data_IF_681878170936
#
_entry.id   IF_681878170936
#
_cell.length_a   1.000
_cell.length_b   1.000
_cell.length_c   1.000
_cell.angle_alpha   90.00
_cell.angle_beta   90.00
_cell.angle_gamma   90.00
#
_symmetry.space_group_name_H-M   'P 1'
#
loop_
_entity.id
_entity.type
_entity.pdbx_description
1 polymer ?
#
# COMPACT_ATOMS: atom_id res chain seq x y z
N UNK A 1 9.70 8.12 28.51
CA UNK A 1 9.07 7.09 28.38
C UNK A 1 8.62 6.94 27.03
N UNK A 2 9.16 6.22 26.27
CA UNK A 2 8.64 6.04 24.83
C UNK A 2 7.47 5.79 24.77
N UNK A 3 6.91 6.56 24.06
CA UNK A 3 5.18 5.94 23.30
C UNK A 3 5.60 4.67 22.91
N UNK A 4 4.10 3.49 23.65
CA UNK A 4 4.08 2.12 22.56
C UNK A 4 3.96 1.84 21.25
N UNK A 5 3.12 3.36 20.69
CA UNK A 5 2.85 3.25 19.47
C UNK A 5 4.34 3.92 18.51
N UNK A 6 4.31 4.40 19.21
CA UNK A 6 5.94 5.16 18.27
C UNK A 6 7.06 3.96 18.11
N UNK A 7 7.35 3.27 18.72
CA UNK A 7 8.11 2.05 19.27
C UNK A 7 7.54 0.86 17.79
N UNK A 8 6.06 1.07 17.53
CA UNK A 8 5.22 -0.26 16.74
C UNK A 8 6.01 0.46 15.33
N UNK A 9 5.65 1.84 14.82
CA UNK A 9 5.52 2.48 13.73
C UNK A 9 7.06 2.25 13.85
N UNK A 10 8.31 2.73 14.01
CA UNK A 10 9.34 2.88 13.80
C UNK A 10 9.76 1.22 13.41
N UNK A 11 9.41 -0.30 13.60
CA UNK A 11 9.50 -1.37 13.25
C UNK A 11 9.10 -1.62 12.14
N UNK A 12 7.43 -0.75 11.98
CA UNK A 12 7.01 -1.31 10.27
C UNK A 12 7.70 -0.07 9.36
N UNK A 13 8.24 0.95 9.38
CA UNK A 13 9.54 1.68 9.12
C UNK A 13 10.76 0.82 8.32
N UNK A 14 11.05 0.27 9.35
CA UNK A 14 12.09 -0.79 9.10
C UNK A 14 12.16 -2.14 7.91
N UNK A 15 10.82 -2.30 7.66
CA UNK A 15 10.53 -3.05 6.56
C UNK A 15 10.27 -2.46 5.22
N UNK A 16 10.11 -1.08 4.97
CA UNK A 16 10.23 0.06 4.25
C UNK A 16 11.64 -0.18 3.29
N UNK A 17 11.80 -0.97 2.53
CA UNK A 17 13.62 -0.67 1.72
C UNK A 17 13.72 0.46 2.00
N UNK A 18 14.97 1.26 2.17
CA UNK A 18 15.40 2.20 1.96
C UNK A 18 16.11 2.12 0.67
N UNK A 19 16.45 2.73 -0.40
CA UNK A 19 17.67 2.82 -1.28
C UNK A 19 18.70 4.76 -1.68
N UNK A 20 19.53 4.51 -2.32
CA UNK A 20 20.36 5.57 -2.49
C UNK A 20 20.07 5.84 -3.46
N UNK A 21 19.60 7.16 -4.09
CA UNK A 21 19.05 7.69 -4.95
C UNK A 21 20.91 8.14 -6.03
N UNK A 22 20.01 7.56 -7.55
CA UNK A 22 21.11 7.58 -8.94
C UNK A 22 21.29 8.09 -9.61
N UNK A 23 21.70 9.53 -10.12
CA UNK A 23 21.81 10.47 -11.02
C UNK A 23 22.09 9.69 -12.14
N UNK A 24 20.90 8.53 -12.78
CA UNK A 24 21.53 8.58 -14.42
C UNK A 24 20.68 8.91 -15.80
N UNK A 25 21.73 10.00 -16.16
CA UNK A 25 21.35 10.59 -17.50
C UNK A 25 21.48 11.90 -17.61
N UNK A 26 20.27 12.62 -18.06
CA UNK A 26 20.08 14.38 -18.39
C UNK A 26 18.37 14.20 -17.93
N UNK A 27 18.03 13.34 -16.62
CA UNK A 27 16.78 13.59 -16.45
C UNK A 27 16.88 14.59 -15.67
N UNK A 28 15.58 15.43 -15.60
CA UNK A 28 15.74 16.70 -15.00
C UNK A 28 15.82 16.35 -13.65
N UNK A 29 16.32 17.25 -12.64
CA UNK A 29 16.47 17.45 -11.30
C UNK A 29 14.76 17.20 -10.89
N UNK A 30 14.87 16.11 -9.54
CA UNK A 30 13.77 15.68 -9.31
C UNK A 30 14.16 15.98 -7.68
N UNK A 31 13.07 16.58 -7.37
CA UNK A 31 13.21 17.24 -5.58
C UNK A 31 12.51 17.10 -4.34
N UNK A 32 12.55 16.64 -3.30
CA UNK A 32 12.02 16.34 -2.10
C UNK A 32 10.98 16.81 -2.16
N UNK A 33 9.44 16.19 -2.00
CA UNK A 33 8.29 17.40 -1.79
C UNK A 33 8.31 17.99 -0.52
N UNK A 34 8.81 17.25 0.47
CA UNK A 34 8.94 17.65 1.41
C UNK A 34 9.73 18.92 2.44
N UNK A 35 11.23 18.32 2.03
CA UNK A 35 12.00 19.84 1.94
C UNK A 35 12.53 20.80 0.92
N UNK A 36 11.42 20.66 -0.45
CA UNK A 36 12.82 21.27 -1.26
C UNK A 36 13.65 21.05 -1.82
N UNK A 37 14.59 20.39 -1.86
CA UNK A 37 15.78 20.33 -1.91
C UNK A 37 15.87 18.83 -2.84
N UNK A 38 17.08 19.51 -3.84
CA UNK A 38 17.08 18.49 -5.16
C UNK A 38 17.61 17.03 -4.85
N UNK A 39 17.04 16.13 -5.18
CA UNK A 39 17.80 15.22 -4.59
C UNK A 39 19.46 14.70 -5.50
N UNK A 40 20.86 14.27 -4.60
CA UNK A 40 21.84 14.23 -5.30
C UNK A 40 22.28 12.80 -5.15
N UNK A 41 23.03 12.22 -6.01
CA UNK A 41 23.93 11.66 -5.77
C UNK A 41 24.24 10.54 -4.90
N UNK A 42 23.85 9.75 -4.36
CA UNK A 42 24.35 9.06 -3.21
C UNK A 42 23.51 9.61 -2.01
N UNK A 43 22.34 9.89 -2.18
CA UNK A 43 20.97 10.32 -1.37
C UNK A 43 20.53 9.48 -0.56
N UNK A 44 20.23 9.32 0.23
CA UNK A 44 19.50 7.75 1.29
C UNK A 44 18.00 8.55 1.16
N UNK A 45 17.33 8.04 0.11
CA UNK A 45 16.29 7.77 -0.76
C UNK A 45 14.78 6.28 -0.08
N UNK A 46 13.85 7.04 0.16
CA UNK A 46 12.67 5.92 0.60
C UNK A 46 11.77 5.92 -0.62
N UNK A 47 11.38 4.88 -1.72
CA UNK A 47 10.43 4.95 -2.06
C UNK A 47 9.13 4.50 -1.06
N UNK A 48 7.55 5.20 -1.75
CA UNK A 48 7.05 4.49 -1.17
C UNK A 48 6.19 3.39 -1.67
N UNK A 49 5.26 2.30 -1.28
CA UNK A 49 4.79 1.36 -1.89
C UNK A 49 3.51 1.96 -2.87
N UNK A 50 3.48 3.34 -3.24
CA UNK A 50 2.62 4.29 -4.30
C UNK A 50 3.44 4.62 -5.23
N UNK A 51 4.70 4.22 -4.73
CA UNK A 51 6.00 4.96 -5.63
C UNK A 51 6.39 6.17 -5.77
N UNK A 52 5.81 6.94 -4.99
CA UNK A 52 6.79 8.52 -4.51
C UNK A 52 8.20 8.08 -3.32
N UNK A 53 8.36 9.03 -4.28
CA UNK A 53 10.10 9.34 -3.55
C UNK A 53 10.32 10.47 -2.78
N UNK A 54 10.56 10.14 -1.18
CA UNK A 54 11.62 11.33 -0.34
C UNK A 54 12.95 10.83 -0.01
N UNK A 55 13.69 11.80 0.30
CA UNK A 55 14.85 11.66 1.27
C UNK A 55 14.02 10.96 2.39
N UNK A 56 14.88 9.25 2.82
CA UNK A 56 14.75 8.64 3.56
C UNK A 56 14.21 9.59 4.94
N UNK A 57 14.71 10.53 5.74
CA UNK A 57 15.08 11.10 6.48
C UNK A 57 13.47 11.81 6.67
N UNK A 58 13.28 12.64 5.86
CA UNK A 58 12.12 13.40 5.73
C UNK A 58 10.78 12.75 5.67
N UNK A 59 10.90 11.51 5.05
CA UNK A 59 9.74 10.78 5.11
C UNK A 59 9.12 9.80 6.32
N UNK A 60 10.82 9.24 6.84
CA UNK A 60 10.69 8.37 8.03
C UNK A 60 9.81 9.72 9.56
N UNK A 61 10.53 11.07 9.75
CA UNK A 61 9.61 11.93 10.02
C UNK A 61 8.32 12.06 10.43
N UNK A 62 7.82 12.11 8.48
CA UNK A 62 6.29 11.84 8.57
C UNK A 62 5.53 10.97 9.09
N UNK A 63 5.89 9.56 8.76
CA UNK A 63 5.27 8.59 9.10
C UNK A 63 5.44 8.09 10.52
N UNK A 64 6.34 8.44 11.23
CA UNK A 64 6.09 8.71 13.10
C UNK A 64 5.11 9.12 13.29
N UNK A 65 4.67 10.46 12.35
CA UNK A 65 3.45 11.34 13.02
C UNK A 65 2.29 10.55 12.19
N UNK A 66 2.16 10.18 11.20
CA UNK A 66 0.84 9.88 10.34
C UNK A 66 1.77 8.96 8.88
N UNK A 67 1.32 7.46 9.19
CA UNK A 67 1.62 6.59 8.58
C UNK A 67 1.07 6.45 7.04
N UNK A 68 1.06 7.40 6.17
CA UNK A 68 0.52 7.88 5.06
C UNK A 68 1.39 8.64 3.91
N UNK A 69 1.12 8.18 2.75
CA UNK A 69 1.77 8.84 1.88
C UNK A 69 2.09 10.77 2.04
N UNK A 70 2.67 11.74 1.92
CA UNK A 70 2.50 12.49 1.83
C UNK A 70 1.91 13.46 0.32
N UNK A 71 2.11 12.50 -0.46
CA UNK A 71 1.44 12.98 -1.77
C UNK A 71 0.01 12.84 -2.42
N UNK A 72 -0.04 11.44 -2.06
CA UNK A 72 -1.51 10.98 -2.17
C UNK A 72 -2.46 10.32 -1.49
N UNK A 73 -1.68 10.70 0.29
CA UNK A 73 -2.59 10.44 0.95
C UNK A 73 -2.91 9.00 1.52
N UNK A 74 -2.45 7.92 0.66
CA UNK A 74 -2.95 6.60 0.99
C UNK A 74 -2.12 6.15 2.37
N UNK A 75 -2.78 5.36 2.79
CA UNK A 75 -1.92 4.27 3.82
C UNK A 75 -0.71 3.89 2.94
N UNK A 76 0.26 3.72 3.90
CA UNK A 76 1.57 2.79 3.34
C UNK A 76 1.13 1.22 3.43
N UNK A 77 0.68 0.54 4.63
CA UNK A 77 0.24 0.05 4.55
C UNK A 77 -0.79 -0.91 3.98
N UNK A 78 -1.53 -0.02 3.36
CA UNK A 78 -2.13 -0.33 2.16
C UNK A 78 -1.93 -1.14 1.10
N UNK A 79 -0.27 -0.81 0.93
CA UNK A 79 0.31 -1.48 -0.71
C UNK A 79 1.05 -2.87 0.09
N UNK A 80 1.05 -2.93 1.09
CA UNK A 80 1.33 -4.33 1.54
C UNK A 80 0.40 -5.70 1.72
N UNK A 81 -0.41 -5.12 1.62
CA UNK A 81 -1.41 -6.25 1.48
C UNK A 81 -2.03 -6.38 -0.14
N UNK A 82 -1.16 -5.78 -1.34
CA UNK A 82 -2.11 -6.21 -2.10
C UNK A 82 -1.05 -7.17 -3.03
N UNK A 83 -0.56 -7.89 -1.93
CA UNK A 83 0.18 -9.11 -2.70
C UNK A 83 -0.46 -10.32 -2.10
N UNK A 84 -1.05 -10.26 -0.96
CA UNK A 84 -2.14 -11.25 0.33
C UNK A 84 -3.68 -11.04 0.09
N UNK A 85 -4.00 -9.83 -0.47
CA UNK A 85 -5.79 -9.59 -0.34
C UNK A 85 -6.19 -9.94 -1.99
N UNK A 86 -5.20 -10.60 -3.38
CA UNK A 86 -5.48 -10.74 -4.36
C UNK A 86 -6.31 -12.24 -4.05
N UNK A 87 -5.96 -12.83 -3.13
CA UNK A 87 -5.57 -14.51 -2.74
C UNK A 87 -6.79 -15.45 -1.85
N UNK A 88 -6.99 -14.15 -1.05
CA UNK A 88 -8.50 -14.23 0.17
C UNK A 88 -9.32 -13.61 0.63
N UNK A 89 -9.83 -13.25 -0.71
CA UNK A 89 -11.42 -12.59 -1.19
C UNK A 89 -11.81 -14.20 -1.70
N UNK A 90 -11.47 -15.16 -1.41
CA UNK A 90 -12.29 -16.04 -1.86
C UNK A 90 -12.50 -17.15 -0.36
N UNK A 91 -13.55 -16.46 0.48
CA UNK A 91 -14.87 -17.04 1.43
C UNK A 91 -15.16 -16.30 2.50
N UNK A 92 -16.56 -15.49 2.48
CA UNK A 92 -17.25 -15.42 3.08
C UNK A 92 -18.40 -14.64 2.73
N UNK A 93 -19.89 -14.57 2.21
CA UNK A 93 -20.62 -15.89 2.67
C UNK A 93 -21.52 -16.11 1.26
N UNK A 94 -21.11 -16.91 0.15
CA UNK A 94 -21.83 -17.71 -0.26
C UNK A 94 -21.74 -19.17 -0.50
N UNK A 95 -21.86 -20.01 0.57
CA UNK A 95 -22.62 -21.10 0.66
C UNK A 95 -23.57 -21.63 0.10
N UNK A 96 -23.88 -21.78 -1.36
CA UNK A 96 -25.00 -22.49 -1.39
C UNK A 96 -24.73 -23.11 -2.60
N UNK A 97 -24.01 -24.34 -2.72
CA UNK A 97 -24.19 -25.63 -3.68
C UNK A 97 -25.44 -25.78 -3.27
N UNK A 98 -25.96 -26.02 -4.43
CA UNK A 98 -26.64 -26.91 -5.21
C UNK A 98 -26.87 -28.35 -4.90
N UNK A 99 -28.50 -28.71 -5.75
CA UNK A 99 -28.02 -29.38 -6.86
C UNK A 99 -29.62 -29.08 -7.52
N UNK A 100 -29.69 -29.45 -9.00
CA UNK A 100 -30.54 -29.58 -9.55
C UNK A 100 -31.02 -30.86 -9.67
N UNK A 101 -32.24 -31.11 -9.36
CA UNK A 101 -33.10 -32.42 -9.61
C UNK A 101 -34.36 -32.16 -10.70
N UNK A 102 -33.78 -33.02 -11.93
CA UNK A 102 -35.08 -33.11 -12.46
C UNK A 102 -36.51 -33.73 -12.45
N UNK A 103 -37.58 -32.80 -13.06
CA UNK A 103 -38.74 -33.08 -12.78
C UNK A 103 -39.64 -32.60 -13.68
N UNK A 104 -40.19 -33.75 -14.56
CA UNK A 104 -41.21 -33.57 -16.10
C UNK A 104 -42.62 -33.45 -15.58
N UNK A 105 -42.59 -32.83 -16.16
CA UNK A 105 -44.55 -32.89 -16.46
C UNK A 105 -45.59 -32.47 -15.39
N UNK A 106 -47.11 -31.35 -15.41
CA UNK A 106 -48.05 -31.61 -16.24
C UNK A 106 -48.76 -30.21 -16.10
N UNK A 107 -49.82 -29.88 -16.66
CA UNK A 107 -50.86 -29.35 -16.95
C UNK A 107 -51.40 -28.08 -16.05
N UNK A 108 -51.17 -26.96 -16.77
CA UNK A 108 -52.65 -25.71 -16.81
C UNK A 108 -53.72 -25.83 -15.75
N UNK A 109 -54.71 -24.88 -16.33
CA UNK A 109 -54.60 -23.91 -15.89
C UNK A 109 -56.01 -23.65 -14.47
N UNK A 110 -57.07 -22.27 -14.38
CA UNK A 110 -56.71 -20.74 -14.64
C UNK A 110 -56.95 -20.33 -13.23
N UNK A 111 -56.92 -18.39 -12.99
CA UNK A 111 -57.97 -17.81 -12.77
C UNK A 111 -57.76 -16.44 -13.52
#
# INVERSE_FOLDING_TARGET
>A
MEDPKKAHISALLEQIPADTYKKEGKMKDIECPICMVDFIDGDPIRYLPCMHCYHKNCVDDWLMRSFSCPSCMEPVDSAMLSSFAAHTLQGLEALACCPATSGIHHSLPPL
#
